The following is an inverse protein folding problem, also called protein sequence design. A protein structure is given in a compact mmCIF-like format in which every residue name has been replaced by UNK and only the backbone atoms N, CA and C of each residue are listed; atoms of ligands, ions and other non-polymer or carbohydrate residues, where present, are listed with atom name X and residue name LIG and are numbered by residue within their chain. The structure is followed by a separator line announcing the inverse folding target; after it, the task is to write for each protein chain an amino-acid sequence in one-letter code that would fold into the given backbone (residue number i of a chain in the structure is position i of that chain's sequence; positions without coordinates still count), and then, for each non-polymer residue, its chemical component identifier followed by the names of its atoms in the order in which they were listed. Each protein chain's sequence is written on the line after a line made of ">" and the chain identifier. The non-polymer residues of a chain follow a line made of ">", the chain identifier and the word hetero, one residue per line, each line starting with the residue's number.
data_IF_172362487445
#
_entry.id   IF_172362487445
#
_cell.length_a   1.000
_cell.length_b   1.000
_cell.length_c   1.000
_cell.angle_alpha   90.00
_cell.angle_beta   90.00
_cell.angle_gamma   90.00
#
_symmetry.space_group_name_H-M   'P 1'
#
loop_
_entity.id
_entity.type
_entity.pdbx_description
1 polymer ?
#
# COMPACT_ATOMS: atom_id res chain seq x y z
N UNK A 1 12.02 -3.41 5.12
CA UNK A 1 12.47 -1.92 5.26
C UNK A 1 10.67 -1.67 6.51
N UNK A 2 11.19 -0.57 7.20
CA UNK A 2 10.04 0.20 7.58
C UNK A 2 9.43 1.41 6.49
N UNK A 3 8.22 1.49 6.33
CA UNK A 3 8.03 2.80 5.19
C UNK A 3 6.55 3.52 5.60
N UNK A 4 6.51 4.63 4.85
CA UNK A 4 5.29 5.51 4.83
C UNK A 4 5.00 6.09 3.92
N UNK A 5 3.70 5.89 3.79
CA UNK A 5 3.10 5.87 2.04
C UNK A 5 1.72 6.51 2.01
N UNK A 6 1.82 7.51 1.09
CA UNK A 6 0.39 8.48 1.06
C UNK A 6 0.32 8.65 -0.21
N UNK A 7 -1.30 8.54 -0.96
CA UNK A 7 -1.61 8.99 -1.82
C UNK A 7 -3.22 9.20 -2.10
N UNK A 8 -3.69 9.71 -3.08
CA UNK A 8 -5.28 10.08 -2.98
C UNK A 8 -5.42 10.27 -5.17
N UNK A 9 -6.05 9.46 -4.74
CA UNK A 9 -7.24 9.28 -6.55
C UNK A 9 -8.51 10.15 -6.51
N UNK A 10 -8.22 11.37 -7.71
CA UNK A 10 -9.28 11.95 -8.20
C UNK A 10 -9.30 12.02 -9.69
N UNK A 11 -10.36 12.94 -9.85
CA UNK A 11 -11.29 12.83 -11.13
C UNK A 11 -10.18 13.67 -11.73
N UNK A 12 -10.40 15.47 -11.93
CA UNK A 12 -9.54 16.23 -12.60
C UNK A 12 -8.47 17.17 -10.93
N UNK A 13 -7.64 17.62 -11.92
CA UNK A 13 -6.50 18.92 -11.20
C UNK A 13 -7.44 19.63 -10.26
N UNK A 14 -8.85 20.36 -10.41
CA UNK A 14 -9.54 20.71 -9.67
C UNK A 14 -10.44 20.04 -8.16
N UNK A 15 -10.18 19.06 -8.77
CA UNK A 15 -10.80 17.99 -7.30
C UNK A 15 -10.20 17.40 -6.51
N UNK A 16 -9.06 18.17 -6.07
CA UNK A 16 -7.58 17.71 -5.08
C UNK A 16 -8.50 17.81 -3.90
N UNK A 17 -8.58 16.95 -3.06
CA UNK A 17 -9.18 17.25 -1.58
C UNK A 17 -7.60 17.08 -0.95
N UNK A 18 -7.22 17.59 -0.34
CA UNK A 18 -6.32 17.25 1.10
C UNK A 18 -7.03 16.05 1.87
N UNK A 19 -8.11 16.29 2.13
CA UNK A 19 -8.78 15.26 2.96
C UNK A 19 -8.92 13.87 2.90
N UNK A 20 -8.89 13.78 1.31
CA UNK A 20 -9.31 12.71 0.98
C UNK A 20 -8.05 11.64 0.52
N UNK A 21 -6.71 12.16 0.96
CA UNK A 21 -5.04 11.64 1.46
C UNK A 21 -5.49 10.53 2.33
N UNK A 22 -5.11 9.11 1.76
CA UNK A 22 -5.01 8.46 2.56
C UNK A 22 -3.32 8.09 2.87
N UNK A 23 -3.17 7.52 3.84
CA UNK A 23 -1.69 7.19 4.20
C UNK A 23 -1.36 5.85 5.49
N UNK A 24 -0.58 5.63 4.91
CA UNK A 24 -0.19 3.89 5.94
C UNK A 24 1.07 4.24 6.35
N UNK A 25 1.64 3.31 7.25
CA UNK A 25 3.44 2.82 7.73
C UNK A 25 3.03 1.41 7.84
N UNK A 26 4.21 0.66 7.46
CA UNK A 26 4.66 -0.52 7.57
C UNK A 26 5.99 -1.27 7.56
N UNK A 27 5.66 -2.25 7.15
CA UNK A 27 7.22 -3.05 7.10
C UNK A 27 7.19 -3.47 5.86
N UNK A 28 8.24 -4.13 5.04
CA UNK A 28 8.08 -4.76 3.92
C UNK A 28 9.45 -4.98 3.88
N UNK A 29 9.22 -7.09 3.46
CA UNK A 29 10.59 -7.31 3.17
C UNK A 29 10.71 -7.68 1.36
N UNK A 30 11.66 -8.27 0.73
CA UNK A 30 11.99 -9.22 -0.73
C UNK A 30 12.81 -10.24 -0.51
N UNK A 31 12.41 -11.62 -0.88
CA UNK A 31 12.90 -12.28 -0.31
C UNK A 31 13.17 -12.94 -1.69
N UNK A 32 14.43 -13.18 -2.43
CA UNK A 32 14.88 -13.78 -3.68
C UNK A 32 15.34 -15.48 -2.96
N UNK A 33 14.01 -16.27 -3.46
CA UNK A 33 14.31 -17.75 -3.27
C UNK A 33 14.45 -18.60 -4.47
N UNK A 34 15.20 -19.63 -4.08
CA UNK A 34 15.04 -20.96 -5.58
C UNK A 34 13.52 -20.81 -6.01
N UNK A 35 12.69 -20.38 -5.98
CA UNK A 35 11.54 -20.52 -6.73
C UNK A 35 10.86 -19.21 -7.16
N UNK A 36 11.84 -18.21 -7.30
CA UNK A 36 11.33 -16.74 -7.35
C UNK A 36 11.48 -15.74 -6.28
N UNK A 37 11.19 -14.65 -6.89
CA UNK A 37 11.06 -13.54 -5.81
C UNK A 37 9.73 -13.27 -5.05
N UNK A 38 9.69 -13.40 -3.66
CA UNK A 38 8.61 -13.28 -2.87
C UNK A 38 8.62 -11.33 -2.53
N UNK A 39 7.69 -11.25 -2.54
CA UNK A 39 7.73 -9.62 -1.64
C UNK A 39 6.57 -9.94 -0.78
N UNK A 40 6.67 -9.17 0.66
CA UNK A 40 5.38 -9.26 1.73
C UNK A 40 5.29 -8.01 2.00
N UNK A 41 4.58 -7.34 2.55
CA UNK A 41 4.49 -6.46 3.70
C UNK A 41 3.04 -6.56 4.06
N UNK A 42 3.36 -5.46 5.39
CA UNK A 42 2.24 -5.55 6.42
C UNK A 42 2.20 -4.09 6.68
N UNK A 43 0.64 -3.45 6.43
CA UNK A 43 1.04 -2.07 6.70
C UNK A 43 -0.25 -2.13 7.75
N UNK A 44 -0.33 -0.59 8.36
CA UNK A 44 -1.38 -0.21 9.06
C UNK A 44 -1.71 0.92 8.12
N UNK A 45 -3.36 1.08 8.32
CA UNK A 45 -4.02 2.93 7.17
C UNK A 45 -3.81 3.56 8.65
N UNK A 46 -3.64 4.64 8.84
CA UNK A 46 -3.58 5.57 9.54
C UNK A 46 -4.66 6.93 9.72
N UNK A 47 -5.20 7.02 8.73
CA UNK A 47 -6.79 7.29 8.64
C UNK A 47 -7.83 6.59 8.34
N UNK A 48 -7.91 5.15 7.88
CA UNK A 48 -9.17 4.72 7.05
C UNK A 48 -10.59 4.76 7.55
N UNK A 49 -11.03 5.37 6.94
CA UNK A 49 -13.08 5.42 6.74
C UNK A 49 -13.82 4.14 6.57
N UNK A 50 -15.12 4.88 6.80
CA UNK A 50 -15.74 3.55 6.22
C UNK A 50 -16.05 3.08 5.03
N UNK A 51 -15.49 3.62 3.80
CA UNK A 51 -15.72 3.14 2.11
C UNK A 51 -14.62 2.93 1.95
N UNK A 52 -13.06 2.93 2.98
CA UNK A 52 -12.08 2.28 2.35
C UNK A 52 -11.95 0.47 2.67
N UNK A 53 -11.32 0.06 1.82
CA UNK A 53 -11.43 -1.52 1.67
C UNK A 53 -9.59 -1.43 1.81
N UNK A 54 -9.99 -2.11 2.91
CA UNK A 54 -8.34 -2.41 3.20
C UNK A 54 -7.82 -3.57 3.20
N UNK A 55 -6.60 -3.57 2.76
CA UNK A 55 -5.65 -4.76 3.25
C UNK A 55 -4.28 -4.50 3.94
N UNK A 56 -4.64 -5.24 4.79
CA UNK A 56 -3.08 -5.29 6.16
C UNK A 56 -2.08 -5.97 5.54
N UNK A 57 -2.52 -7.27 4.50
CA UNK A 57 -1.20 -7.96 4.62
C UNK A 57 -1.13 -8.26 3.33
N UNK A 58 0.28 -7.80 2.44
CA UNK A 58 0.15 -8.11 1.27
C UNK A 58 1.06 -9.14 0.90
N UNK A 59 1.00 -9.83 -0.39
CA UNK A 59 2.45 -10.62 -0.61
C UNK A 59 2.17 -10.54 -2.36
N UNK A 60 3.31 -10.79 -3.07
CA UNK A 60 3.43 -10.76 -4.84
C UNK A 60 4.36 -12.47 -4.27
N UNK A 61 4.38 -13.03 -5.30
CA UNK A 61 5.17 -14.09 -5.39
C UNK A 61 5.85 -14.50 -7.43
N UNK A 62 6.88 -14.60 -7.46
CA UNK A 62 6.77 -14.76 -8.88
C UNK A 62 7.36 -13.33 -9.88
N UNK A 63 6.95 -13.16 -11.47
CA UNK A 63 6.77 -11.87 -12.24
C UNK A 63 5.55 -11.71 -11.91
N UNK A 64 4.73 -10.70 -11.15
CA UNK A 64 3.84 -9.92 -10.98
C UNK A 64 3.66 -8.71 -12.17
N UNK A 65 2.65 -8.43 -13.09
CA UNK A 65 2.16 -7.52 -13.83
C UNK A 65 1.23 -6.54 -13.37
#
# INVERSE_FOLDING_TARGET
>A
SGFFDIGNVFEDTGDFDAGELRYTTGIAGAWLSPFGLLRVSLAAPLNEEDEDDTETFQFSFGQSF
#
